data_IF_364423091838
#
_entry.id   IF_364423091838
#
_cell.length_a   1.000
_cell.length_b   1.000
_cell.length_c   1.000
_cell.angle_alpha   90.00
_cell.angle_beta   90.00
_cell.angle_gamma   90.00
#
_symmetry.space_group_name_H-M   'P 1'
#
loop_
_entity.id
_entity.type
_entity.pdbx_description
1 polymer ?
#
# COMPACT_ATOMS: atom_id res chain seq x y z
N UNK A 1 6.47 -7.19 -31.58
CA UNK A 1 5.43 -7.02 -30.51
C UNK A 1 5.94 -5.62 -30.64
N UNK A 2 5.14 -4.66 -30.56
CA UNK A 2 5.16 -3.56 -30.13
C UNK A 2 5.16 -3.62 -28.26
N UNK A 3 5.30 -2.41 -27.89
CA UNK A 3 5.75 -1.99 -26.74
C UNK A 3 5.01 -0.63 -26.41
N UNK A 4 4.11 -0.77 -25.43
CA UNK A 4 3.57 0.39 -25.21
C UNK A 4 3.32 0.99 -23.42
N UNK A 5 3.52 2.30 -23.33
CA UNK A 5 3.66 3.02 -22.24
C UNK A 5 2.11 2.85 -21.50
N UNK A 6 2.32 3.48 -20.23
CA UNK A 6 0.92 3.40 -19.45
C UNK A 6 -0.36 4.41 -20.57
N UNK A 7 0.18 4.94 -21.22
CA UNK A 7 -1.15 6.19 -21.85
C UNK A 7 -1.26 5.36 -23.21
N UNK A 8 -0.46 4.22 -23.46
CA UNK A 8 -0.60 3.59 -24.56
C UNK A 8 -0.02 3.98 -25.90
N UNK A 9 0.98 5.07 -25.75
CA UNK A 9 1.93 5.35 -26.87
C UNK A 9 2.74 4.28 -26.65
N UNK A 10 3.27 4.21 -28.35
CA UNK A 10 4.35 3.36 -28.91
C UNK A 10 5.70 3.77 -28.43
N UNK A 11 6.44 2.91 -27.06
CA UNK A 11 7.38 3.03 -27.18
C UNK A 11 8.52 2.06 -27.82
N UNK A 12 8.56 1.43 -28.60
CA UNK A 12 9.24 0.09 -29.30
C UNK A 12 8.46 -0.90 -29.67
N UNK A 13 9.44 -1.89 -30.72
CA UNK A 13 8.79 -3.08 -30.94
C UNK A 13 10.32 -4.51 -30.78
N UNK A 14 9.81 -5.42 -29.98
CA UNK A 14 10.57 -6.10 -29.84
C UNK A 14 10.61 -7.33 -31.22
N UNK A 15 11.56 -7.15 -32.39
CA UNK A 15 11.52 -8.17 -33.13
C UNK A 15 11.76 -9.51 -33.23
N UNK A 16 12.12 -10.72 -33.67
CA UNK A 16 12.26 -12.07 -33.22
C UNK A 16 12.00 -12.58 -34.60
N UNK A 17 13.15 -12.96 -35.26
CA UNK A 17 12.97 -13.44 -36.85
C UNK A 17 13.24 -15.07 -36.80
N UNK A 18 12.90 -15.97 -37.42
CA UNK A 18 13.42 -17.28 -37.26
C UNK A 18 13.27 -17.62 -38.65
N UNK A 19 13.87 -18.39 -38.69
CA UNK A 19 13.71 -19.32 -40.55
C UNK A 19 12.75 -20.77 -40.27
N UNK A 20 12.41 -21.10 -39.11
CA UNK A 20 11.71 -22.21 -38.75
C UNK A 20 10.07 -22.33 -38.26
N UNK A 21 9.38 -21.93 -39.38
CA UNK A 21 7.86 -22.30 -39.33
C UNK A 21 7.04 -22.87 -38.58
N UNK A 22 7.71 -23.79 -38.09
CA UNK A 22 6.99 -25.02 -37.08
C UNK A 22 6.99 -24.30 -35.56
N UNK A 23 7.91 -23.28 -35.60
CA UNK A 23 8.37 -22.92 -33.70
C UNK A 23 7.54 -21.48 -33.41
N UNK A 24 7.12 -20.67 -34.61
CA UNK A 24 6.20 -19.12 -34.50
C UNK A 24 5.23 -19.70 -33.75
N UNK A 25 4.38 -19.92 -33.38
CA UNK A 25 3.78 -19.65 -31.96
C UNK A 25 3.92 -19.54 -30.74
N UNK A 26 4.97 -20.45 -30.33
CA UNK A 26 5.74 -20.56 -29.13
C UNK A 26 6.38 -19.28 -28.77
N UNK A 27 7.31 -19.33 -30.14
CA UNK A 27 8.08 -17.92 -30.14
C UNK A 27 7.42 -16.55 -30.11
N UNK A 28 6.33 -16.44 -30.64
CA UNK A 28 5.43 -14.85 -30.42
C UNK A 28 4.84 -15.17 -28.82
N UNK A 29 4.69 -16.40 -28.23
CA UNK A 29 4.54 -16.30 -26.99
C UNK A 29 5.27 -15.97 -26.21
N UNK A 30 6.40 -16.31 -26.43
CA UNK A 30 7.65 -15.71 -25.43
C UNK A 30 7.72 -14.76 -25.74
N UNK A 31 7.71 -13.64 -26.86
CA UNK A 31 8.00 -12.27 -27.48
C UNK A 31 6.69 -11.73 -26.65
N UNK A 32 6.02 -12.15 -27.00
CA UNK A 32 4.71 -11.30 -26.00
C UNK A 32 4.76 -11.49 -24.71
N UNK A 33 5.15 -12.35 -23.92
CA UNK A 33 5.67 -12.47 -22.56
C UNK A 33 7.08 -11.47 -22.50
N UNK A 34 7.85 -11.49 -23.34
CA UNK A 34 9.15 -10.17 -23.21
C UNK A 34 8.51 -8.72 -23.05
N UNK A 35 7.62 -9.03 -24.05
CA UNK A 35 6.87 -7.46 -24.35
C UNK A 35 6.57 -6.77 -23.02
N UNK A 36 5.24 -7.94 -22.68
CA UNK A 36 4.96 -7.25 -21.16
C UNK A 36 5.66 -6.97 -19.53
N UNK A 37 6.78 -7.90 -20.04
CA UNK A 37 7.69 -7.72 -18.80
C UNK A 37 8.65 -6.43 -19.03
N UNK A 38 8.75 -5.83 -19.98
CA UNK A 38 9.53 -4.67 -20.20
C UNK A 38 8.38 -3.73 -20.03
N UNK A 39 7.27 -3.89 -20.56
CA UNK A 39 6.24 -2.51 -20.06
C UNK A 39 5.68 -2.61 -18.64
N UNK A 40 5.89 -3.50 -18.05
CA UNK A 40 5.88 -3.65 -16.62
C UNK A 40 6.63 -2.93 -15.71
N UNK A 41 8.38 -3.26 -16.63
CA UNK A 41 9.58 -2.84 -15.49
C UNK A 41 9.37 -0.98 -15.98
N UNK A 42 8.90 -0.47 -17.30
CA UNK A 42 8.83 0.98 -17.68
C UNK A 42 7.81 1.43 -16.95
N UNK A 43 6.23 0.84 -16.58
CA UNK A 43 5.65 1.33 -15.56
C UNK A 43 6.25 1.67 -14.51
N UNK A 44 6.85 0.79 -13.60
CA UNK A 44 7.28 0.43 -12.41
C UNK A 44 8.35 1.78 -12.48
N UNK A 45 8.95 2.05 -12.82
CA UNK A 45 10.48 2.95 -13.12
C UNK A 45 10.02 4.41 -13.77
N UNK A 46 8.82 4.69 -14.38
CA UNK A 46 8.26 5.98 -14.93
C UNK A 46 7.04 6.83 -13.58
N UNK A 47 6.64 5.44 -12.34
CA UNK A 47 6.20 5.72 -11.26
C UNK A 47 6.99 5.51 -10.14
N UNK A 48 8.21 5.45 -10.03
CA UNK A 48 9.04 5.08 -9.02
C UNK A 48 8.94 6.14 -7.96
N UNK A 49 8.15 6.96 -7.84
CA UNK A 49 8.08 8.05 -6.36
C UNK A 49 6.60 7.35 -6.41
N UNK A 50 6.19 7.03 -7.00
CA UNK A 50 4.31 6.99 -6.42
C UNK A 50 4.13 5.46 -5.67
N UNK A 51 3.14 5.30 -5.25
CA UNK A 51 2.55 4.14 -4.65
C UNK A 51 2.09 2.90 -5.91
N UNK A 52 3.28 1.80 -6.11
CA UNK A 52 2.52 0.99 -7.04
C UNK A 52 1.74 -0.08 -6.16
N UNK A 53 0.22 -0.45 -6.70
CA UNK A 53 -0.16 -1.34 -6.12
C UNK A 53 -0.97 -2.29 -7.05
N UNK A 54 -0.05 -3.90 -6.70
CA UNK A 54 -0.47 -4.41 -7.58
C UNK A 54 -1.51 -5.67 -6.99
N UNK A 55 -2.18 -6.14 -8.25
CA UNK A 55 -3.97 -6.90 -8.06
C UNK A 55 -3.64 -7.66 -9.24
N UNK A 56 -4.73 -8.95 -8.51
CA UNK A 56 -5.22 -10.25 -9.62
C UNK A 56 -6.20 -10.43 -9.05
N UNK A 57 -7.22 -11.12 -10.00
CA UNK A 57 -8.01 -12.16 -9.32
C UNK A 57 -7.63 -13.19 -8.74
N UNK A 58 -6.13 -13.97 -8.62
CA UNK A 58 -5.93 -15.04 -8.36
C UNK A 58 -4.49 -14.43 -7.29
N UNK A 59 -4.62 -14.87 -6.10
CA UNK A 59 -3.49 -14.76 -5.30
C UNK A 59 -1.84 -15.24 -6.16
N UNK A 60 -1.58 -16.44 -6.63
CA UNK A 60 -0.47 -16.95 -6.68
C UNK A 60 -0.14 -16.45 -8.53
N UNK A 61 -1.17 -15.32 -9.45
CA UNK A 61 -0.71 -14.49 -10.12
C UNK A 61 0.09 -13.40 -9.82
N UNK A 62 -0.08 -12.32 -8.75
CA UNK A 62 0.56 -11.94 -8.47
C UNK A 62 2.24 -11.39 -8.78
N UNK A 63 2.49 -12.52 -8.92
CA UNK A 63 4.71 -12.22 -8.66
C UNK A 63 4.58 -12.33 -10.24
N UNK A 64 3.58 -12.58 -11.27
CA UNK A 64 3.78 -12.76 -12.57
C UNK A 64 3.79 -11.73 -13.64
N UNK A 65 4.08 -11.68 -14.67
CA UNK A 65 3.67 -10.89 -15.63
C UNK A 65 2.32 -10.04 -15.85
N UNK A 66 1.21 -11.38 -16.03
CA UNK A 66 -0.46 -10.74 -15.64
C UNK A 66 -0.84 -10.17 -14.86
N UNK A 67 0.18 -9.55 -13.86
CA UNK A 67 -0.41 -8.81 -12.95
C UNK A 67 -0.51 -7.43 -13.19
N UNK A 68 -1.68 -6.80 -12.60
CA UNK A 68 -2.51 -5.13 -12.74
C UNK A 68 -1.55 -4.55 -11.87
N UNK A 69 -1.49 -3.66 -12.19
CA UNK A 69 -0.62 -2.66 -11.64
C UNK A 69 -1.60 -0.95 -11.75
N UNK A 70 -1.77 -0.36 -10.88
CA UNK A 70 -1.47 1.08 -10.59
C UNK A 70 -0.84 1.87 -9.69
N UNK A 71 -0.61 3.09 -9.85
CA UNK A 71 0.22 3.94 -9.53
C UNK A 71 -0.70 5.46 -8.96
N UNK A 72 -0.41 5.30 -7.81
CA UNK A 72 -1.34 6.05 -6.78
C UNK A 72 -0.56 6.99 -6.11
N UNK A 73 -0.57 8.44 -6.46
CA UNK A 73 -0.21 9.46 -5.55
C UNK A 73 -0.25 9.52 -3.56
N UNK A 74 0.24 10.44 -2.99
CA UNK A 74 -0.13 9.67 -1.42
C UNK A 74 -1.25 10.21 -1.02
N UNK A 75 -2.17 10.78 -1.76
CA UNK A 75 -3.02 11.57 -1.61
C UNK A 75 -4.42 10.45 -1.95
N UNK A 76 -4.35 9.53 -2.81
CA UNK A 76 -4.92 8.56 -2.89
C UNK A 76 -5.54 8.82 -4.07
N UNK A 77 -5.22 9.50 -5.25
CA UNK A 77 -5.26 9.71 -6.44
C UNK A 77 -4.89 8.68 -7.34
N UNK A 78 -4.99 7.94 -8.46
CA UNK A 78 -4.50 7.12 -9.07
C UNK A 78 -3.78 7.89 -10.45
N UNK A 79 -2.61 7.65 -10.44
CA UNK A 79 -1.72 8.54 -11.42
C UNK A 79 -1.09 7.86 -12.60
N UNK A 80 -1.66 6.47 -12.68
CA UNK A 80 -1.18 5.47 -13.68
C UNK A 80 -1.62 4.23 -13.62
N UNK A 81 -2.21 3.47 -14.63
CA UNK A 81 -2.16 1.82 -14.72
C UNK A 81 -1.85 1.27 -16.00
N UNK A 82 -1.27 0.05 -15.62
CA UNK A 82 -0.68 -0.52 -16.79
C UNK A 82 -1.88 -1.34 -17.40
N UNK A 83 -1.61 -1.96 -18.89
CA UNK A 83 -2.87 -2.81 -19.23
C UNK A 83 -3.39 -3.72 -18.86
N UNK A 84 -2.98 -4.01 -17.89
CA UNK A 84 -3.71 -5.19 -17.27
C UNK A 84 -4.37 -4.78 -16.74
N UNK A 85 -4.45 -3.67 -15.88
CA UNK A 85 -5.20 -2.77 -14.55
C UNK A 85 -6.45 -2.42 -15.70
N UNK A 86 -6.12 -2.05 -16.32
CA UNK A 86 -7.11 -1.15 -17.65
C UNK A 86 -8.13 -2.36 -18.02
N UNK A 87 -7.84 -4.06 -18.05
CA UNK A 87 -8.08 -5.19 -18.44
C UNK A 87 -9.05 -5.83 -16.99
N UNK A 88 -8.30 -5.94 -16.14
CA UNK A 88 -9.14 -5.82 -15.16
C UNK A 88 -10.11 -5.26 -14.22
N UNK A 89 -9.86 -3.92 -14.41
CA UNK A 89 -10.82 -2.59 -13.96
C UNK A 89 -11.94 -2.23 -15.00
N UNK A 90 -11.60 -3.10 -15.85
CA UNK A 90 -12.76 -2.56 -17.22
C UNK A 90 -14.23 -2.30 -17.08
N UNK A 91 -14.89 -1.13 -16.98
CA UNK A 91 -16.05 -0.60 -17.25
C UNK A 91 -15.98 0.34 -15.87
N UNK A 92 -14.38 0.58 -14.99
CA UNK A 92 -14.34 1.56 -14.52
C UNK A 92 -13.61 3.10 -15.40
N UNK A 93 -13.66 4.13 -15.16
CA UNK A 93 -13.40 5.27 -16.02
C UNK A 93 -11.89 5.21 -15.06
N UNK A 94 -10.95 4.75 -15.79
CA UNK A 94 -9.75 5.03 -15.60
C UNK A 94 -8.91 6.15 -16.44
N UNK A 95 -9.67 6.33 -17.68
CA UNK A 95 -9.36 7.82 -18.64
C UNK A 95 -8.98 8.84 -17.96
N UNK A 96 -9.38 8.79 -16.95
CA UNK A 96 -9.08 10.23 -15.61
C UNK A 96 -8.68 9.90 -14.72
N UNK A 97 -8.22 11.40 -13.66
CA UNK A 97 -7.26 10.95 -12.55
C UNK A 97 -8.67 10.80 -12.04
N UNK A 98 -8.40 9.89 -11.34
CA UNK A 98 -9.74 8.95 -9.59
C UNK A 98 -8.43 9.09 -8.81
N UNK A 99 -9.97 9.20 -7.47
CA UNK A 99 -9.73 8.68 -6.57
C UNK A 99 -9.40 7.06 -6.28
N UNK A 100 -8.83 6.16 -5.30
CA UNK A 100 -9.12 4.89 -5.12
C UNK A 100 -10.58 4.32 -4.67
N UNK A 101 -10.92 5.19 -3.88
CA UNK A 101 -12.31 5.04 -3.42
C UNK A 101 -13.56 5.00 -4.21
N UNK A 102 -13.20 6.37 -5.53
CA UNK A 102 -14.18 5.78 -6.62
C UNK A 102 -14.12 4.42 -7.26
N UNK A 103 -12.94 3.63 -7.19
CA UNK A 103 -12.52 2.25 -8.05
C UNK A 103 -13.11 1.25 -6.89
N UNK A 104 -12.34 1.37 -5.73
CA UNK A 104 -12.77 -0.02 -5.07
C UNK A 104 -13.74 0.25 -3.94
N UNK A 105 -14.36 -0.63 -3.08
CA UNK A 105 -15.55 -0.57 -2.22
C UNK A 105 -14.37 -0.04 -0.71
N UNK A 106 -13.50 -0.20 -0.85
CA UNK A 106 -12.46 -0.28 0.44
C UNK A 106 -11.84 1.25 0.62
N UNK A 107 -11.92 2.22 1.41
CA UNK A 107 -11.30 3.43 1.54
C UNK A 107 -9.94 2.83 1.72
N UNK A 108 -9.04 4.24 0.56
CA UNK A 108 -7.80 4.15 0.53
C UNK A 108 -6.57 3.70 1.92
N UNK A 109 -7.12 4.76 2.92
CA UNK A 109 -6.24 4.32 3.83
C UNK A 109 -6.47 3.32 4.69
N UNK A 110 -8.26 2.74 4.32
CA UNK A 110 -8.10 1.29 5.31
C UNK A 110 -7.39 0.30 4.60
N UNK A 111 -7.40 0.60 3.42
CA UNK A 111 -6.84 -0.55 2.44
C UNK A 111 -4.83 -0.53 2.79
N UNK A 112 -4.64 0.56 3.06
CA UNK A 112 -2.95 1.12 3.41
C UNK A 112 -2.84 0.36 4.45
N UNK A 113 -3.58 0.57 5.70
CA UNK A 113 -3.06 0.11 6.91
C UNK A 113 -3.72 -1.26 7.02
N UNK A 114 -4.47 -2.11 6.00
CA UNK A 114 -4.13 -3.79 6.03
C UNK A 114 -3.26 -4.35 5.36
N UNK A 115 -2.57 -3.10 4.00
CA UNK A 115 -1.28 -4.01 3.28
C UNK A 115 -0.12 -3.61 4.05
N UNK A 116 0.10 -2.69 5.11
CA UNK A 116 1.18 -2.96 6.47
C UNK A 116 1.02 -3.67 6.97
N UNK A 117 0.25 -4.02 7.40
CA UNK A 117 -0.04 -5.57 8.50
C UNK A 117 -0.12 -6.95 7.67
N UNK A 118 -0.70 -6.64 6.55
CA UNK A 118 -0.58 -8.47 5.37
C UNK A 118 -0.11 -8.38 4.45
N UNK A 119 0.86 -8.90 3.91
CA UNK A 119 1.69 -8.76 2.63
C UNK A 119 0.42 -8.43 1.22
N UNK A 120 -0.55 -9.34 1.49
CA UNK A 120 -1.84 -9.06 0.64
C UNK A 120 -2.86 -9.53 1.02
N UNK A 121 -3.71 -8.47 0.77
CA UNK A 121 -5.26 -8.03 0.99
C UNK A 121 -6.12 -8.63 -0.16
N UNK A 122 -7.45 -8.96 0.47
CA UNK A 122 -8.66 -9.32 -0.65
C UNK A 122 -9.47 -8.18 -0.51
N UNK A 123 -9.07 -7.17 -2.23
CA UNK A 123 -10.76 -6.15 -1.75
C UNK A 123 -11.46 -6.28 -3.01
N UNK A 124 -12.20 -5.72 -2.87
CA UNK A 124 -13.35 -5.51 -3.67
C UNK A 124 -13.67 -4.01 -4.84
N UNK A 125 -13.60 -4.23 -5.90
CA UNK A 125 -14.49 -2.93 -7.18
C UNK A 125 -15.32 -2.89 -6.48
N UNK A 126 -15.82 -1.10 -7.50
CA UNK A 126 -17.46 -0.74 -7.05
C UNK A 126 -18.13 -1.38 -8.45
N UNK A 127 -17.71 -2.14 -9.44
CA UNK A 127 -18.64 -3.30 -9.82
C UNK A 127 -18.84 -4.77 -9.45
N UNK A 128 -17.83 -4.85 -8.20
CA UNK A 128 -18.29 -5.87 -7.49
C UNK A 128 -17.34 -7.14 -7.71
N UNK A 129 -16.28 -6.85 -8.80
CA UNK A 129 -15.40 -8.09 -8.84
C UNK A 129 -14.15 -7.96 -7.75
N UNK A 130 -13.91 -9.29 -7.34
CA UNK A 130 -12.66 -9.14 -6.33
C UNK A 130 -11.31 -9.21 -6.31
N UNK A 131 -10.27 -9.11 -6.08
CA UNK A 131 -9.34 -9.28 -6.67
C UNK A 131 -7.82 -9.72 -5.30
N UNK A 132 -7.17 -10.05 -5.25
CA UNK A 132 -5.97 -9.86 -4.10
C UNK A 132 -4.94 -9.06 -4.42
N UNK A 133 -4.81 -8.03 -3.75
CA UNK A 133 -3.93 -6.63 -3.58
C UNK A 133 -2.58 -6.46 -2.83
N UNK A 134 -1.05 -6.34 -3.40
CA UNK A 134 0.14 -6.32 -2.44
C UNK A 134 0.51 -4.36 -3.41
N UNK A 135 1.14 -4.12 -2.29
CA UNK A 135 2.13 -3.41 -2.17
C UNK A 135 3.52 -3.42 -3.30
N UNK A 136 4.25 -2.85 -4.01
CA UNK A 136 5.59 -3.37 -3.99
C UNK A 136 6.97 -2.81 -3.31
N UNK A 137 6.07 -1.50 -2.66
CA UNK A 137 7.05 -1.08 -1.61
C UNK A 137 6.81 -1.58 -0.36
N UNK A 138 7.99 -1.85 0.68
CA UNK A 138 7.81 -2.13 2.08
C UNK A 138 7.20 -0.67 2.42
N UNK A 139 5.71 -0.27 2.66
CA UNK A 139 5.48 0.78 3.19
C UNK A 139 5.96 1.25 4.18
N UNK A 140 7.10 0.28 5.09
CA UNK A 140 8.35 0.92 6.11
C UNK A 140 9.14 1.95 5.50
N UNK A 141 9.52 1.60 4.27
CA UNK A 141 10.58 2.57 4.20
C UNK A 141 9.84 4.11 3.34
N UNK A 142 8.66 4.17 3.55
CA UNK A 142 7.93 5.55 2.66
C UNK A 142 7.67 5.95 3.64
N UNK A 143 7.27 5.63 5.18
CA UNK A 143 6.54 5.79 6.31
C UNK A 143 8.03 6.75 6.80
N UNK A 144 8.87 6.35 6.46
CA UNK A 144 10.30 7.19 6.86
C UNK A 144 11.02 8.19 6.40
N UNK A 145 10.45 8.20 4.76
CA UNK A 145 10.46 9.86 4.26
C UNK A 145 9.09 10.38 4.10
N UNK A 146 8.55 9.96 5.21
CA UNK A 146 7.11 10.69 5.40
C UNK A 146 7.71 11.67 6.42
N UNK A 147 8.04 13.21 5.95
CA UNK A 147 7.29 14.51 6.81
C UNK A 147 6.35 15.05 6.26
N UNK A 148 5.47 14.45 6.64
CA UNK A 148 3.97 15.37 6.49
C UNK A 148 4.05 16.73 6.90
N UNK A 149 3.06 17.82 6.25
CA UNK A 149 3.48 19.51 6.78
C UNK A 149 2.81 19.03 7.86
N UNK A 150 3.52 19.86 9.02
CA UNK A 150 3.22 19.92 10.80
C UNK A 150 2.18 21.08 10.49
N UNK A 151 0.66 20.67 10.68
CA UNK A 151 -0.62 21.47 10.55
C UNK A 151 -0.59 21.93 12.46
N UNK A 152 0.51 23.11 12.02
CA UNK A 152 0.50 23.72 13.40
C UNK A 152 -1.28 24.21 13.93
N UNK A 153 -1.68 23.49 14.65
CA UNK A 153 -3.13 24.09 14.96
C UNK A 153 -2.71 25.12 15.80
N UNK A 154 -2.98 26.32 16.00
CA UNK A 154 -2.77 27.55 16.56
C UNK A 154 -4.21 27.77 16.69
N UNK A 155 -4.20 26.69 18.60
CA UNK A 155 -5.44 26.38 19.15
C UNK A 155 -5.69 28.32 19.20
N UNK A 156 -7.29 28.58 19.63
CA UNK A 156 -6.95 29.90 20.63
C UNK A 156 -6.10 30.18 21.64
N UNK A 157 -5.19 31.52 21.70
CA UNK A 157 -5.10 32.03 22.46
C UNK A 157 -5.05 32.13 23.92
N UNK A 158 -5.32 31.21 25.07
CA UNK A 158 -6.06 31.21 26.24
C UNK A 158 -4.93 32.31 27.04
N UNK A 159 -5.46 33.23 27.91
CA UNK A 159 -4.30 33.99 28.79
C UNK A 159 -3.28 32.83 29.92
N UNK A 160 -2.49 33.38 29.82
CA UNK A 160 -1.11 32.77 30.41
C UNK A 160 -1.27 32.16 31.80
N UNK A 161 -1.23 31.22 31.87
CA UNK A 161 -0.52 30.75 33.17
C UNK A 161 0.83 31.09 33.90
N UNK A 162 0.68 31.57 34.91
CA UNK A 162 1.66 32.32 35.03
C UNK A 162 2.48 30.61 36.19
N UNK A 163 3.52 30.36 35.88
CA UNK A 163 4.24 29.06 36.91
C UNK A 163 4.21 29.94 38.53
N UNK A 164 3.93 28.82 38.99
CA UNK A 164 3.37 29.35 40.85
C UNK A 164 4.94 28.63 41.25
N UNK A 165 4.97 29.55 42.10
CA UNK A 165 6.44 29.41 43.28
C UNK A 165 7.31 28.45 43.39
N UNK A 166 8.34 28.29 44.05
CA UNK A 166 8.47 26.75 44.56
C UNK A 166 8.93 26.85 46.09
N UNK A 167 8.18 25.45 46.42
CA UNK A 167 8.10 25.96 48.05
C UNK A 167 9.61 25.86 48.93
N UNK A 168 9.50 26.20 50.21
CA UNK A 168 10.44 26.32 51.04
C UNK A 168 11.64 24.87 51.63
N UNK A 169 12.44 24.92 52.42
CA UNK A 169 12.77 23.67 52.32
C UNK A 169 12.77 23.35 53.99
N UNK A 170 12.70 21.97 54.65
CA UNK A 170 12.57 21.19 55.71
C UNK A 170 11.66 21.52 56.80
N UNK A 171 10.98 20.64 57.62
CA UNK A 171 11.28 19.74 58.64
C UNK A 171 10.79 18.50 58.86
N UNK A 172 11.39 17.54 59.15
CA UNK A 172 11.20 16.12 59.64
C UNK A 172 10.10 16.14 60.82
N UNK A 173 9.45 15.27 60.69
CA UNK A 173 8.89 14.79 62.17
C UNK A 173 8.59 13.39 61.74
N UNK A 174 8.48 12.61 62.71
CA UNK A 174 8.41 10.97 62.93
C UNK A 174 7.06 10.51 63.32
N UNK A 175 6.29 9.96 63.06
CA UNK A 175 5.86 8.82 63.71
C UNK A 175 4.62 8.09 62.80
N UNK A 176 4.93 6.75 62.22
CA UNK A 176 4.45 5.09 62.78
C UNK A 176 3.38 5.29 63.07
N UNK A 177 3.50 3.19 63.03
CA UNK A 177 2.10 2.32 62.57
C UNK A 177 1.13 2.40 61.41
N UNK A 178 0.34 1.50 61.04
CA UNK A 178 0.89 0.01 60.91
C UNK A 178 -0.05 -0.42 59.54
N UNK A 179 0.23 -1.76 59.51
CA UNK A 179 0.22 -2.32 57.81
C UNK A 179 -1.15 -2.77 57.52
N UNK A 180 -1.51 -2.59 55.59
CA UNK A 180 -2.13 -2.92 54.50
C UNK A 180 -1.66 -4.70 54.68
N UNK A 181 -3.26 -5.83 55.18
CA UNK A 181 -3.09 -7.05 54.77
C UNK A 181 -3.09 -7.78 53.62
N UNK A 182 -2.02 -8.61 53.47
CA UNK A 182 -1.79 -9.37 52.59
C UNK A 182 -3.07 -10.05 51.46
N UNK A 183 -3.37 -10.05 50.40
CA UNK A 183 -3.69 -10.82 49.72
C UNK A 183 -3.18 -11.88 49.23
N UNK A 184 -3.00 -12.88 49.77
CA UNK A 184 -2.68 -14.15 48.75
C UNK A 184 -3.26 -14.76 47.80
N UNK A 185 -3.06 -14.78 46.85
CA UNK A 185 -3.53 -15.93 45.53
C UNK A 185 -2.87 -17.41 45.75
N UNK A 186 -3.87 -18.05 46.27
CA UNK A 186 -3.49 -19.78 46.66
C UNK A 186 -3.73 -20.77 44.90
N UNK A 187 -2.67 -21.09 44.48
CA UNK A 187 -2.23 -21.71 43.18
C UNK A 187 -2.77 -23.15 44.12
N UNK A 188 -4.18 -24.10 43.57
CA UNK A 188 -4.18 -25.15 43.93
C UNK A 188 -4.63 -25.89 42.58
N UNK A 189 -4.21 -26.26 41.43
CA UNK A 189 -3.80 -27.58 40.76
C UNK A 189 -5.13 -28.84 40.52
N UNK A 190 -5.62 -29.01 39.19
CA UNK A 190 -5.66 -30.52 39.35
C UNK A 190 -6.82 -30.98 39.53
N UNK A 191 -7.80 -31.40 38.17
CA UNK A 191 -7.87 -32.62 38.02
C UNK A 191 -8.89 -32.89 36.62
N UNK A 192 -8.99 -33.45 35.91
CA UNK A 192 -9.01 -34.61 35.29
C UNK A 192 -8.60 -34.92 33.52
#
# INVERSE_FOLDING_TARGET
MPIFDHADDLLGVIDATSNARSRNEHTLALVKLAARNVENRIFSQQFDRSLILKFHARQEYLPTTSVAMIAIDDYGFIEGANSNAKLVLSGLDLGRRQHFDAIFDTQFFEAMDKLKIHDTIQIRDRLGSVVFMQSTASLKARILSFQGPTVEVKGPSGPGLQPAPSPPPFFRHRAESDPAPALVFEDEALRK
#
